data_IF_606885480143
#
_entry.id   IF_606885480143
#
_cell.length_a   1.000
_cell.length_b   1.000
_cell.length_c   1.000
_cell.angle_alpha   90.00
_cell.angle_beta   90.00
_cell.angle_gamma   90.00
#
_symmetry.space_group_name_H-M   'P 1'
#
loop_
_entity.id
_entity.type
_entity.pdbx_description
1 polymer ?
#
# COMPACT_ATOMS: atom_id res chain seq x y z
N UNK A 1 -32.17 -30.01 19.95
CA UNK A 1 -33.22 -29.83 19.00
C UNK A 1 -33.36 -28.44 18.65
N UNK A 2 -33.14 -28.28 16.94
CA UNK A 2 -33.04 -27.21 16.84
C UNK A 2 -35.19 -26.54 16.71
N UNK A 3 -34.95 -25.62 17.12
CA UNK A 3 -36.66 -24.56 16.94
C UNK A 3 -37.27 -24.91 15.87
N UNK A 4 -36.52 -24.76 15.08
CA UNK A 4 -37.82 -25.65 13.64
C UNK A 4 -38.26 -26.77 13.87
N UNK A 5 -37.45 -28.13 14.82
CA UNK A 5 -38.08 -29.73 14.78
C UNK A 5 -39.08 -29.10 15.88
N UNK A 6 -39.01 -28.79 16.72
CA UNK A 6 -39.91 -28.46 16.98
C UNK A 6 -41.22 -27.70 17.19
N UNK A 7 -40.33 -26.46 16.00
CA UNK A 7 -42.19 -26.14 15.29
C UNK A 7 -42.66 -27.23 14.53
N UNK A 8 -41.95 -28.16 13.97
CA UNK A 8 -42.37 -29.07 12.81
C UNK A 8 -43.39 -30.11 13.82
N UNK A 9 -43.05 -30.54 14.99
CA UNK A 9 -43.14 -31.69 16.21
C UNK A 9 -45.07 -31.02 16.81
N UNK A 10 -44.75 -29.42 16.47
CA UNK A 10 -46.06 -28.74 17.59
C UNK A 10 -47.10 -28.97 15.94
N UNK A 11 -47.07 -28.59 14.59
CA UNK A 11 -48.01 -28.07 13.60
C UNK A 11 -48.29 -29.96 13.10
N UNK A 12 -47.21 -30.63 13.48
CA UNK A 12 -47.76 -32.26 13.39
C UNK A 12 -48.45 -32.98 14.42
N UNK A 13 -48.53 -32.44 15.36
CA UNK A 13 -49.72 -32.56 16.91
C UNK A 13 -50.63 -32.24 16.83
N UNK A 14 -50.69 -30.71 16.08
CA UNK A 14 -52.15 -29.81 15.56
C UNK A 14 -52.72 -30.70 14.57
N UNK A 15 -52.09 -30.62 13.78
CA UNK A 15 -52.58 -31.67 12.47
C UNK A 15 -53.51 -32.72 12.56
N UNK A 16 -52.93 -33.52 13.68
CA UNK A 16 -53.14 -34.94 14.49
C UNK A 16 -54.83 -34.72 14.94
N UNK A 17 -54.53 -33.49 15.69
CA UNK A 17 -56.17 -33.61 16.23
C UNK A 17 -57.12 -33.07 15.46
N UNK A 18 -58.31 -33.80 16.51
CA UNK A 18 -59.80 -33.94 15.90
C UNK A 18 -60.08 -33.20 15.95
N UNK A 19 -61.42 -32.61 14.26
CA UNK A 19 -61.75 -31.42 14.48
C UNK A 19 -62.64 -31.99 15.02
N UNK A 20 -63.86 -30.67 16.16
CA UNK A 20 -64.98 -31.36 16.56
C UNK A 20 -66.02 -30.99 15.84
N UNK A 21 -66.86 -31.48 14.98
CA UNK A 21 -68.18 -30.92 14.31
C UNK A 21 -69.24 -30.27 14.91
N UNK A 22 -69.62 -29.41 14.12
CA UNK A 22 -70.45 -28.28 14.40
C UNK A 22 -69.59 -26.90 15.41
N UNK A 23 -68.05 -26.74 15.49
CA UNK A 23 -67.39 -26.13 16.12
C UNK A 23 -66.00 -25.92 15.58
N UNK A 24 -65.31 -24.38 16.17
CA UNK A 24 -64.18 -24.04 15.19
C UNK A 24 -63.10 -24.84 15.85
N UNK A 25 -63.35 -25.83 16.81
CA UNK A 25 -62.09 -26.00 17.81
C UNK A 25 -61.84 -27.36 17.52
N UNK A 26 -60.25 -27.58 17.64
CA UNK A 26 -59.68 -28.36 17.42
C UNK A 26 -58.98 -29.34 18.94
N UNK A 27 -59.86 -30.36 18.80
CA UNK A 27 -59.71 -31.65 20.05
C UNK A 27 -57.88 -32.33 20.32
N UNK A 28 -57.13 -31.39 20.84
CA UNK A 28 -55.84 -31.66 20.72
C UNK A 28 -55.51 -32.73 22.40
N UNK A 29 -54.17 -32.92 22.31
CA UNK A 29 -53.25 -33.54 23.70
C UNK A 29 -52.81 -32.76 24.35
N UNK A 30 -52.98 -32.24 25.44
CA UNK A 30 -52.60 -31.10 25.61
C UNK A 30 -51.50 -31.62 26.77
N UNK A 31 -51.16 -32.58 27.32
CA UNK A 31 -49.90 -33.04 27.91
C UNK A 31 -48.91 -32.33 26.65
N UNK A 32 -49.27 -33.19 25.30
CA UNK A 32 -48.14 -33.05 24.15
C UNK A 32 -47.80 -31.93 24.02
N UNK A 33 -48.60 -30.91 23.89
CA UNK A 33 -48.42 -29.52 23.24
C UNK A 33 -47.81 -28.90 24.25
N UNK A 34 -48.18 -28.96 25.46
CA UNK A 34 -47.43 -27.85 26.71
C UNK A 34 -46.10 -28.77 27.05
N UNK A 35 -45.43 -30.26 26.66
CA UNK A 35 -44.39 -30.10 26.55
C UNK A 35 -43.83 -29.76 25.68
N UNK A 36 -44.34 -29.67 24.31
CA UNK A 36 -43.93 -28.70 22.89
C UNK A 36 -43.00 -27.32 23.34
N UNK A 37 -44.38 -26.99 23.92
CA UNK A 37 -44.17 -25.23 24.46
C UNK A 37 -43.10 -25.34 25.43
N UNK A 38 -42.93 -25.89 26.15
CA UNK A 38 -42.01 -25.73 27.08
C UNK A 38 -40.02 -25.90 26.75
N UNK A 39 -40.63 -26.99 25.67
CA UNK A 39 -39.00 -27.50 24.73
C UNK A 39 -38.56 -25.87 23.97
N UNK A 40 -39.56 -25.27 23.27
CA UNK A 40 -39.10 -24.12 22.58
C UNK A 40 -39.23 -23.11 23.84
N UNK A 41 -39.90 -22.72 24.68
CA UNK A 41 -39.27 -21.74 25.45
C UNK A 41 -37.71 -21.98 25.92
N UNK A 42 -37.44 -22.91 26.45
CA UNK A 42 -35.99 -23.26 26.29
C UNK A 42 -34.93 -23.07 25.50
N UNK A 43 -35.45 -23.01 24.21
CA UNK A 43 -34.18 -23.31 23.23
C UNK A 43 -34.37 -21.68 22.43
N UNK A 44 -35.60 -21.29 22.30
CA UNK A 44 -35.69 -20.04 21.77
C UNK A 44 -34.53 -18.96 22.29
N UNK A 45 -34.30 -18.93 23.26
CA UNK A 45 -33.89 -17.59 24.13
C UNK A 45 -32.19 -17.94 23.79
N UNK A 46 -31.65 -19.38 23.56
CA UNK A 46 -30.64 -19.60 23.09
C UNK A 46 -30.37 -19.00 21.69
N UNK A 47 -31.15 -19.55 20.81
CA UNK A 47 -30.57 -19.82 19.53
C UNK A 47 -30.94 -17.95 19.04
N UNK A 48 -31.54 -17.23 19.59
CA UNK A 48 -31.17 -16.03 19.48
C UNK A 48 -30.38 -15.29 19.99
N UNK A 49 -29.43 -15.22 21.44
CA UNK A 49 -28.76 -15.20 21.86
C UNK A 49 -27.20 -15.84 20.55
N UNK A 50 -27.74 -16.87 19.99
CA UNK A 50 -26.79 -17.30 19.15
C UNK A 50 -26.38 -16.46 17.71
N UNK A 51 -27.86 -16.17 17.36
CA UNK A 51 -28.07 -15.13 16.00
C UNK A 51 -27.32 -13.61 16.74
N UNK A 52 -27.61 -13.04 17.42
CA UNK A 52 -26.98 -11.86 18.38
C UNK A 52 -25.54 -12.09 18.44
N UNK A 53 -24.68 -13.11 18.57
CA UNK A 53 -23.09 -13.32 19.05
C UNK A 53 -22.87 -13.27 17.38
N UNK A 54 -23.19 -14.21 16.07
CA UNK A 54 -23.04 -14.08 15.09
C UNK A 54 -23.30 -12.68 14.57
N UNK A 55 -24.01 -11.67 14.51
CA UNK A 55 -24.07 -10.42 14.22
C UNK A 55 -23.65 -9.46 14.81
N UNK A 56 -22.86 -9.95 16.11
CA UNK A 56 -21.63 -8.93 17.04
C UNK A 56 -20.78 -9.33 16.35
N UNK A 57 -20.44 -10.66 16.36
CA UNK A 57 -18.72 -10.73 15.74
C UNK A 57 -18.83 -10.44 14.24
N UNK A 58 -19.68 -10.57 13.03
CA UNK A 58 -19.66 -10.66 12.09
C UNK A 58 -19.67 -8.57 11.72
N UNK A 59 -20.56 -7.75 12.84
CA UNK A 59 -20.23 -6.10 13.00
C UNK A 59 -18.31 -6.34 13.53
N UNK A 60 -17.61 -6.75 13.90
CA UNK A 60 -16.52 -7.00 14.44
C UNK A 60 -15.38 -7.22 13.33
N UNK A 61 -15.66 -8.32 12.87
CA UNK A 61 -14.79 -8.49 11.57
C UNK A 61 -14.91 -7.68 10.53
N UNK A 62 -16.34 -6.90 9.98
CA UNK A 62 -16.19 -6.10 9.24
C UNK A 62 -15.61 -4.87 9.35
N UNK A 63 -15.39 -4.13 11.16
CA UNK A 63 -14.20 -3.15 11.64
C UNK A 63 -13.17 -3.53 11.45
N UNK A 64 -12.54 -4.88 11.51
CA UNK A 64 -10.95 -5.18 11.57
C UNK A 64 -11.07 -5.03 10.08
N UNK A 65 -11.64 -5.30 9.39
CA UNK A 65 -11.33 -5.41 8.07
C UNK A 65 -11.21 -4.51 6.97
N UNK A 66 -11.81 -3.42 7.56
CA UNK A 66 -12.05 -2.05 7.26
C UNK A 66 -10.87 -1.23 7.19
N UNK A 67 -10.62 -1.35 8.67
CA UNK A 67 -9.19 -0.62 9.13
C UNK A 67 -7.85 -1.23 8.75
N UNK A 68 -7.69 -2.12 8.52
CA UNK A 68 -7.15 -3.36 7.85
C UNK A 68 -6.63 -2.42 6.79
N UNK A 69 -7.90 -2.34 5.68
CA UNK A 69 -8.09 -1.79 4.33
C UNK A 69 -7.35 -0.22 4.48
N UNK A 70 -8.09 0.65 5.68
CA UNK A 70 -7.87 1.94 5.79
C UNK A 70 -5.89 2.00 5.76
N UNK A 71 -5.17 1.10 6.68
CA UNK A 71 -3.98 1.16 7.22
C UNK A 71 -3.22 0.69 5.56
N UNK A 72 -3.51 -0.52 4.95
CA UNK A 72 -3.16 -0.75 3.66
C UNK A 72 -2.55 0.38 2.66
N UNK A 73 -4.18 1.28 2.56
CA UNK A 73 -4.01 2.42 1.82
C UNK A 73 -3.32 3.44 1.79
N UNK A 74 -3.07 3.79 3.44
CA UNK A 74 -2.36 5.10 3.69
C UNK A 74 -0.77 4.30 3.96
N UNK A 75 -0.18 2.82 3.96
CA UNK A 75 0.97 3.09 3.64
C UNK A 75 1.35 2.35 2.37
N UNK A 76 0.06 2.31 1.22
CA UNK A 76 0.23 2.59 0.13
C UNK A 76 0.97 3.51 -0.74
N UNK A 77 -0.24 4.98 -0.06
CA UNK A 77 -0.09 6.20 0.10
C UNK A 77 1.78 6.65 0.25
N UNK A 78 1.50 6.36 1.20
CA UNK A 78 3.49 6.64 2.00
C UNK A 78 4.53 5.83 1.07
N UNK A 79 4.31 4.73 0.63
CA UNK A 79 4.85 3.80 -0.29
C UNK A 79 5.21 5.04 -2.10
N UNK A 80 4.08 5.00 -2.40
CA UNK A 80 4.05 6.32 -3.83
C UNK A 80 4.60 7.64 -3.20
N UNK A 81 4.12 8.36 -2.66
CA UNK A 81 4.59 9.74 -1.73
C UNK A 81 6.55 9.57 -1.85
N UNK A 82 6.97 8.27 -1.23
CA UNK A 82 8.45 7.93 -1.46
C UNK A 82 9.05 8.21 -2.53
N UNK A 83 8.11 7.11 -3.32
CA UNK A 83 8.89 6.75 -4.92
C UNK A 83 8.95 8.01 -5.40
N UNK A 84 7.98 9.06 -5.22
CA UNK A 84 7.95 10.33 -6.36
C UNK A 84 8.76 11.57 -5.78
N UNK A 85 9.19 11.23 -4.42
CA UNK A 85 10.63 12.17 -3.76
C UNK A 85 11.85 11.72 -4.37
N UNK A 86 12.10 10.17 -4.34
CA UNK A 86 12.73 9.37 -4.30
C UNK A 86 13.63 9.16 -5.63
N UNK A 87 12.15 9.92 -6.68
CA UNK A 87 12.45 10.16 -8.80
C UNK A 87 13.19 11.45 -8.34
N UNK A 88 12.32 12.33 -7.75
CA UNK A 88 12.81 13.98 -8.04
C UNK A 88 14.69 14.06 -7.17
N UNK A 89 14.65 13.31 -6.41
CA UNK A 89 16.15 13.44 -5.70
C UNK A 89 16.98 12.79 -6.45
N UNK A 90 16.70 11.82 -7.38
CA UNK A 90 17.86 11.06 -8.62
C UNK A 90 18.09 12.48 -9.72
N UNK A 91 16.96 12.56 -10.22
CA UNK A 91 17.04 13.67 -11.33
C UNK A 91 17.16 14.96 -10.69
N UNK A 92 17.52 15.60 -9.57
CA UNK A 92 18.35 16.57 -9.01
C UNK A 92 19.56 15.90 -9.15
N UNK A 93 20.19 15.00 -8.60
CA UNK A 93 21.45 14.09 -8.53
C UNK A 93 22.20 14.20 -9.48
N UNK A 94 21.33 13.60 -10.30
CA UNK A 94 21.73 13.82 -11.87
C UNK A 94 21.94 15.40 -12.69
N UNK A 95 21.55 16.09 -12.49
CA UNK A 95 21.49 17.58 -12.94
C UNK A 95 22.77 18.25 -12.73
N UNK A 96 22.94 17.59 -11.28
CA UNK A 96 24.08 18.16 -10.45
C UNK A 96 25.04 17.96 -10.57
N UNK A 97 25.28 16.63 -10.84
CA UNK A 97 26.51 15.89 -11.02
C UNK A 97 26.66 16.79 -12.99
N UNK A 98 25.71 16.30 -13.74
CA UNK A 98 26.09 17.26 -15.15
C UNK A 98 26.77 18.59 -14.94
N UNK A 99 25.80 19.17 -13.99
CA UNK A 99 26.53 20.64 -14.00
C UNK A 99 27.91 20.96 -13.44
N UNK A 100 28.33 19.71 -12.28
CA UNK A 100 29.51 19.82 -11.89
C UNK A 100 30.58 19.46 -12.95
N UNK A 101 30.48 18.13 -13.92
CA UNK A 101 31.42 17.95 -14.70
C UNK A 101 31.25 18.76 -15.52
N UNK A 102 30.78 19.41 -16.37
CA UNK A 102 30.87 20.86 -16.76
C UNK A 102 31.63 21.55 -16.33
N UNK A 103 31.27 22.42 -15.35
CA UNK A 103 32.25 23.43 -14.67
C UNK A 103 33.44 22.67 -14.53
N UNK A 104 34.19 21.18 -14.10
CA UNK A 104 35.41 21.13 -13.83
C UNK A 104 35.84 20.69 -15.49
N UNK A 105 35.24 20.49 -16.40
CA UNK A 105 35.65 20.79 -18.05
C UNK A 105 35.65 21.75 -18.27
N UNK A 106 35.34 22.99 -18.25
CA UNK A 106 35.69 24.59 -18.53
C UNK A 106 37.02 24.76 -17.70
N UNK A 107 36.61 24.40 -16.50
CA UNK A 107 37.82 25.21 -15.75
C UNK A 107 39.02 24.74 -16.65
N UNK A 108 39.01 22.89 -16.55
CA UNK A 108 40.25 22.85 -17.00
C UNK A 108 40.83 22.99 -18.11
N UNK A 109 39.84 23.64 -19.04
CA UNK A 109 39.84 23.71 -20.12
C UNK A 109 41.05 24.92 -20.24
N UNK A 110 40.27 26.45 -19.67
CA UNK A 110 40.63 27.48 -19.01
C UNK A 110 42.36 27.59 -18.48
N UNK A 111 42.43 26.38 -18.00
CA UNK A 111 43.92 26.35 -17.55
C UNK A 111 44.73 25.82 -18.33
N UNK A 112 44.39 25.03 -18.93
CA UNK A 112 45.23 24.53 -20.22
C UNK A 112 45.44 25.59 -21.35
N UNK A 113 44.22 26.69 -21.67
CA UNK A 113 44.51 27.35 -22.71
C UNK A 113 45.93 28.94 -22.09
N UNK A 114 45.84 28.95 -21.06
CA UNK A 114 46.66 29.70 -20.19
C UNK A 114 48.23 29.06 -19.82
N UNK A 115 48.29 27.82 -19.80
CA UNK A 115 49.18 26.87 -20.18
C UNK A 115 49.97 27.17 -21.52
N UNK A 116 49.05 27.07 -22.06
CA UNK A 116 49.63 26.86 -23.71
C UNK A 116 50.03 28.46 -24.13
N UNK A 117 49.26 29.25 -23.62
CA UNK A 117 49.51 30.34 -23.62
C UNK A 117 51.07 31.13 -23.09
N UNK A 118 51.53 30.56 -21.91
CA UNK A 118 52.87 30.43 -21.76
C UNK A 118 53.82 30.16 -22.14
N UNK A 119 53.49 28.80 -22.86
CA UNK A 119 54.34 27.62 -23.22
C UNK A 119 55.14 28.43 -24.80
N UNK A 120 54.11 28.92 -25.44
CA UNK A 120 54.06 29.24 -26.50
C UNK A 120 55.25 30.76 -26.69
N UNK A 121 55.15 31.48 -24.98
CA UNK A 121 55.74 32.57 -25.50
C UNK A 121 57.30 32.61 -24.82
N UNK A 122 57.67 31.60 -23.98
CA UNK A 122 58.57 30.69 -23.83
C UNK A 122 59.64 30.06 -24.71
N UNK A 123 58.95 29.66 -25.94
CA UNK A 123 59.36 28.92 -27.03
C UNK A 123 59.67 30.03 -27.82
N UNK A 124 59.14 30.67 -27.68
CA UNK A 124 59.32 32.04 -28.77
C UNK A 124 60.37 32.53 -28.03
N UNK A 125 60.53 32.72 -27.03
CA UNK A 125 61.76 33.63 -26.48
C UNK A 125 62.88 32.65 -26.54
N UNK A 126 63.09 31.19 -26.36
CA UNK A 126 64.13 30.29 -26.74
C UNK A 126 64.43 30.39 -28.54
N UNK A 127 63.10 30.41 -29.35
CA UNK A 127 63.91 30.53 -30.47
C UNK A 127 64.30 31.80 -31.01
N UNK A 128 64.04 33.02 -30.45
CA UNK A 128 64.92 34.49 -30.90
C UNK A 128 66.44 34.22 -30.05
N UNK A 129 66.27 33.21 -29.19
CA UNK A 129 68.04 33.34 -28.02
C UNK A 129 68.43 32.51 -29.30
N UNK A 130 67.68 31.39 -30.05
CA UNK A 130 68.93 30.32 -30.62
C UNK A 130 69.37 31.29 -31.89
N UNK A 131 68.24 32.00 -32.70
CA UNK A 131 68.49 33.15 -33.99
C UNK A 131 69.48 33.84 -33.25
N UNK A 132 69.55 34.63 -32.75
CA UNK A 132 70.80 35.71 -31.73
C UNK A 132 72.15 34.96 -31.85
N UNK A 133 72.41 33.88 -31.70
CA UNK A 133 73.80 33.39 -31.22
C UNK A 133 73.97 32.42 -32.86
N UNK A 134 72.88 32.03 -33.64
CA UNK A 134 73.51 31.76 -34.95
C UNK A 134 74.04 33.85 -36.10
N UNK A 135 73.70 33.80 -35.97
CA UNK A 135 73.57 35.53 -36.39
C UNK A 135 75.01 35.54 -35.53
N UNK A 136 75.34 35.57 -34.51
CA UNK A 136 76.55 36.10 -33.55
C UNK A 136 78.01 35.23 -34.47
N UNK A 137 77.34 33.93 -34.80
CA UNK A 137 78.69 33.35 -35.04
C UNK A 137 78.86 33.10 -36.85
N UNK A 138 77.99 33.84 -37.61
CA UNK A 138 77.37 34.71 -38.68
C UNK A 138 78.44 35.52 -39.09
N UNK A 139 78.64 36.60 -37.87
CA UNK A 139 79.57 38.03 -38.17
C UNK A 139 80.88 37.77 -37.76
N UNK A 140 81.58 36.77 -36.84
CA UNK A 140 82.43 36.30 -36.36
C UNK A 140 83.48 35.69 -37.29
N UNK A 141 82.51 35.09 -38.61
CA UNK A 141 83.89 34.37 -39.48
C UNK A 141 83.96 35.25 -40.46
#
# INVERSE_FOLDING_TARGET
>A
MELDQLIDELEDALAEGRRVFFSGRLLVDEERILDIIDRMRVAVPDELKQARRVIAEQDRLIGEAQDQVRQAMEENGLLAAVEAEHQRLMELAERDAEATRKGADDYAREVLEDLEERLARQLASVQNGLRALDQGEEAAR
#
